data_IF_831944358466
#
_entry.id   IF_831944358466
#
_cell.length_a   1.000
_cell.length_b   1.000
_cell.length_c   1.000
_cell.angle_alpha   90.00
_cell.angle_beta   90.00
_cell.angle_gamma   90.00
#
_symmetry.space_group_name_H-M   'P 1'
#
loop_
_entity.id
_entity.type
_entity.pdbx_description
1 polymer ?
#
# COMPACT_ATOMS: atom_id res chain seq x y z
N UNK A 1 13.20 -1.34 -12.75
CA UNK A 1 13.05 -0.90 -11.13
C UNK A 1 11.66 -2.18 -10.44
N UNK A 2 11.36 -2.87 -10.81
CA UNK A 2 10.23 -3.74 -10.96
C UNK A 2 10.99 -4.55 -9.11
N UNK A 3 11.88 -5.40 -9.50
CA UNK A 3 12.32 -6.43 -8.33
C UNK A 3 12.71 -5.71 -7.25
N UNK A 4 13.13 -4.29 -6.93
CA UNK A 4 13.41 -3.58 -5.89
C UNK A 4 11.80 -3.06 -5.31
N UNK A 5 11.25 -2.64 -6.18
CA UNK A 5 9.67 -2.29 -5.69
C UNK A 5 9.31 -3.27 -4.92
N UNK A 6 8.94 -4.63 -6.08
CA UNK A 6 8.50 -5.76 -4.77
C UNK A 6 9.46 -5.77 -3.35
N UNK A 7 10.58 -5.73 -3.73
CA UNK A 7 11.51 -6.22 -1.98
C UNK A 7 10.79 -5.64 -1.39
N UNK A 8 10.65 -3.92 -1.81
CA UNK A 8 10.39 -3.20 -0.34
C UNK A 8 9.07 -3.28 -0.07
N UNK A 9 8.20 -3.90 -0.90
CA UNK A 9 6.73 -3.71 -0.45
C UNK A 9 6.51 -5.40 0.56
N UNK A 10 7.19 -6.23 -0.09
CA UNK A 10 7.57 -6.86 0.96
C UNK A 10 7.94 -7.37 2.10
N UNK A 11 9.19 -6.26 2.25
CA UNK A 11 9.64 -5.75 3.51
C UNK A 11 8.71 -5.09 4.57
N UNK A 12 7.87 -4.72 4.10
CA UNK A 12 7.09 -3.43 4.63
C UNK A 12 5.78 -4.43 5.03
N UNK A 13 5.26 -5.32 4.19
CA UNK A 13 4.66 -6.64 4.36
C UNK A 13 4.59 -7.16 5.72
N UNK A 14 6.17 -7.71 6.17
CA UNK A 14 6.62 -8.66 6.36
C UNK A 14 6.85 -7.69 7.96
N UNK A 15 7.45 -6.76 7.69
CA UNK A 15 7.33 -5.43 9.25
C UNK A 15 6.34 -5.09 9.95
N UNK A 16 5.15 -5.09 9.23
CA UNK A 16 3.93 -4.76 9.64
C UNK A 16 3.68 -5.93 10.11
N UNK A 17 3.51 -7.52 9.65
CA UNK A 17 3.08 -8.26 10.29
C UNK A 17 3.78 -9.28 11.00
N UNK A 18 5.32 -8.61 11.76
CA UNK A 18 5.54 -9.14 12.92
C UNK A 18 5.31 -8.21 13.75
N UNK A 19 5.19 -6.74 13.29
CA UNK A 19 4.59 -6.12 14.55
C UNK A 19 3.00 -6.16 14.97
N UNK A 20 2.22 -6.93 13.95
CA UNK A 20 0.86 -6.79 14.11
C UNK A 20 0.59 -8.27 14.49
N UNK A 21 -0.07 -8.82 15.68
CA UNK A 21 0.22 -10.45 15.59
C UNK A 21 -1.21 -11.23 14.79
N UNK A 22 -2.25 -10.08 14.32
CA UNK A 22 -3.10 -10.54 13.60
C UNK A 22 -3.30 -10.45 12.02
N UNK A 23 -2.03 -9.16 11.90
CA UNK A 23 -1.44 -8.92 10.62
C UNK A 23 -2.31 -9.93 9.24
N UNK A 24 -2.43 -9.09 8.39
CA UNK A 24 -2.49 -9.91 6.89
C UNK A 24 -3.11 -9.32 5.98
N UNK A 25 -1.76 -8.89 4.93
CA UNK A 25 -1.03 -8.45 4.16
C UNK A 25 -0.93 -8.99 3.02
N UNK A 26 -1.04 -8.96 1.85
CA UNK A 26 -0.76 -9.39 0.66
C UNK A 26 -0.07 -8.44 -0.48
N UNK A 27 0.91 -8.77 -1.17
CA UNK A 27 1.71 -7.91 -2.50
C UNK A 27 1.68 -8.68 -3.55
N UNK A 28 0.92 -8.72 -4.60
CA UNK A 28 0.03 -9.30 -6.33
C UNK A 28 0.55 -8.38 -6.63
N UNK A 29 0.47 -8.66 -8.19
CA UNK A 29 0.74 -8.29 -9.60
C UNK A 29 -0.47 -8.41 -10.41
N UNK A 30 -1.43 -7.66 -10.71
CA UNK A 30 -2.27 -7.38 -10.77
C UNK A 30 -2.48 -6.61 -12.70
N UNK A 31 -2.73 -7.47 -14.07
CA UNK A 31 -2.42 -6.64 -15.03
C UNK A 31 -0.99 -5.59 -15.00
N UNK A 32 -0.16 -6.51 -14.44
CA UNK A 32 1.40 -5.34 -14.73
C UNK A 32 1.61 -4.84 -13.66
N UNK A 33 0.40 -4.18 -12.34
CA UNK A 33 0.16 -3.27 -11.40
C UNK A 33 0.47 -3.60 -10.28
N UNK A 34 1.26 -3.34 -9.11
CA UNK A 34 1.46 -3.80 -8.07
C UNK A 34 0.79 -3.36 -6.77
N UNK A 35 0.12 -4.46 -6.47
CA UNK A 35 -1.31 -3.93 -5.35
C UNK A 35 -0.83 -4.64 -4.31
N UNK A 36 -1.32 -3.57 -3.22
CA UNK A 36 -0.97 -3.95 -1.79
C UNK A 36 -2.10 -4.00 -0.95
N UNK A 37 -2.57 -5.03 -0.59
CA UNK A 37 -3.86 -5.23 0.11
C UNK A 37 -3.63 -5.66 1.50
N UNK A 38 -4.21 -4.26 2.93
CA UNK A 38 -4.52 -5.09 3.67
C UNK A 38 -5.45 -5.48 4.72
N UNK A 39 -5.86 -6.70 4.72
CA UNK A 39 -6.83 -7.16 5.18
C UNK A 39 -7.45 -6.97 6.93
N UNK A 40 -6.44 -6.47 7.35
CA UNK A 40 -6.37 -6.14 8.65
C UNK A 40 -5.82 -4.75 9.18
N UNK A 41 -6.34 -3.67 8.59
CA UNK A 41 -6.03 -2.93 8.51
C UNK A 41 -6.14 -1.81 9.73
N UNK A 42 -4.69 -1.84 11.04
CA UNK A 42 -5.19 -1.36 11.99
C UNK A 42 -4.35 0.43 12.15
N UNK A 43 -4.46 0.86 10.99
CA UNK A 43 -5.01 2.06 10.54
C UNK A 43 -6.36 2.64 10.57
N UNK A 44 -7.11 1.92 9.76
CA UNK A 44 -8.38 2.36 9.37
C UNK A 44 -9.32 1.72 10.19
N UNK A 45 -9.04 0.32 11.45
CA UNK A 45 -9.70 -0.37 11.88
C UNK A 45 -10.65 0.63 12.88
N UNK A 46 -12.17 1.05 13.09
CA UNK A 46 -12.62 1.57 13.79
C UNK A 46 -13.07 2.59 13.50
N UNK A 47 -12.16 3.22 12.08
CA UNK A 47 -12.74 4.74 11.90
C UNK A 47 -13.79 4.77 11.16
N UNK A 48 -14.16 5.81 11.05
CA UNK A 48 -15.72 6.26 10.02
C UNK A 48 -15.28 7.12 8.90
N UNK A 49 -15.77 7.10 7.30
CA UNK A 49 -15.49 8.01 6.62
C UNK A 49 -16.15 7.73 5.66
N UNK A 50 -16.56 8.72 4.68
CA UNK A 50 -17.35 8.93 3.05
C UNK A 50 -16.37 8.10 2.16
N UNK A 51 -15.13 8.45 2.62
CA UNK A 51 -14.16 8.36 1.45
C UNK A 51 -12.89 7.48 1.65
N UNK A 52 -12.29 7.22 0.65
CA UNK A 52 -10.66 6.16 1.24
C UNK A 52 -9.96 7.84 2.03
N UNK A 53 -9.49 6.94 3.22
CA UNK A 53 -8.74 8.60 4.10
C UNK A 53 -7.45 7.33 4.86
N UNK A 54 -6.47 6.21 4.15
CA UNK A 54 -5.20 5.74 4.63
C UNK A 54 -4.46 6.40 4.18
N UNK A 55 -3.83 7.83 5.37
CA UNK A 55 -3.11 8.60 5.00
C UNK A 55 -1.65 7.71 5.02
N UNK A 56 -1.51 6.92 5.89
CA UNK A 56 -0.59 6.53 6.34
C UNK A 56 0.13 5.09 5.68
N UNK A 57 -0.83 4.46 4.28
CA UNK A 57 -0.30 3.40 3.82
C UNK A 57 -0.05 4.53 2.34
N UNK A 58 -0.95 5.31 2.19
CA UNK A 58 -0.63 6.39 1.45
C UNK A 58 1.09 7.02 1.11
N UNK A 59 1.27 7.49 2.49
CA UNK A 59 2.92 7.98 2.66
C UNK A 59 3.78 6.49 2.67
N UNK A 60 3.49 5.90 3.23
CA UNK A 60 4.48 4.89 3.43
C UNK A 60 4.54 3.94 2.02
N UNK A 61 3.63 3.57 1.15
CA UNK A 61 3.83 3.26 0.07
C UNK A 61 4.31 4.34 -0.78
N UNK A 62 4.20 5.22 -1.17
CA UNK A 62 5.12 6.69 -1.43
C UNK A 62 6.49 6.69 -1.55
N UNK A 63 6.71 6.92 0.13
CA UNK A 63 8.35 6.67 0.59
C UNK A 63 8.91 5.38 0.02
N UNK A 64 8.06 4.13 0.45
CA UNK A 64 9.08 2.79 -0.61
C UNK A 64 9.78 3.03 -1.88
N UNK A 65 8.34 3.79 -2.98
CA UNK A 65 8.75 3.76 -3.98
C UNK A 65 9.95 4.72 -4.40
N UNK A 66 9.97 5.94 -3.61
CA UNK A 66 11.37 6.79 -3.59
C UNK A 66 12.73 5.81 -3.19
N UNK A 67 12.85 4.82 -2.19
CA UNK A 67 13.71 4.28 -1.74
C UNK A 67 14.19 3.05 -2.64
N UNK A 68 12.78 1.95 -3.45
CA UNK A 68 13.18 1.41 -4.08
C UNK A 68 14.20 1.75 -5.40
N UNK A 69 13.48 3.03 -6.22
CA UNK A 69 14.09 3.31 -7.24
C UNK A 69 15.24 4.37 -7.04
N UNK A 70 15.28 5.56 -6.27
CA UNK A 70 15.53 6.94 -6.38
C UNK A 70 14.75 8.13 -6.85
N UNK A 71 13.88 8.08 -7.72
CA UNK A 71 13.23 8.76 -8.16
C UNK A 71 11.87 9.11 -7.53
N UNK A 72 11.33 10.57 -7.28
CA UNK A 72 10.84 11.25 -6.88
C UNK A 72 9.83 11.08 -6.69
N UNK A 73 8.76 11.34 -5.80
CA UNK A 73 7.34 10.96 -5.25
C UNK A 73 6.65 11.29 -6.56
N UNK A 74 6.63 11.65 -7.62
CA UNK A 74 6.10 12.58 -8.68
C UNK A 74 6.21 11.78 -9.76
N UNK A 75 7.02 10.40 -9.48
CA UNK A 75 6.86 9.83 -10.65
C UNK A 75 6.17 8.26 -10.98
N UNK A 76 5.19 8.38 -9.11
CA UNK A 76 4.78 7.44 -8.77
C UNK A 76 3.21 7.89 -8.58
N UNK A 77 2.21 6.59 -8.68
CA UNK A 77 1.08 6.64 -8.84
C UNK A 77 0.82 5.83 -7.79
N UNK A 78 0.17 6.07 -6.62
CA UNK A 78 -0.52 5.16 -5.18
C UNK A 78 -1.80 5.68 -5.29
N UNK A 79 -3.04 4.69 -5.64
CA UNK A 79 -4.45 5.02 -5.52
C UNK A 79 -4.89 3.94 -4.21
N UNK A 80 -5.46 4.45 -3.31
CA UNK A 80 -6.29 3.70 -2.36
C UNK A 80 -7.69 3.18 -3.46
N UNK A 81 -8.38 2.28 -3.42
CA UNK A 81 -8.95 1.64 -4.40
C UNK A 81 -10.40 1.31 -3.22
N UNK A 82 -9.72 0.60 -2.19
CA UNK A 82 -11.00 0.34 -0.74
C UNK A 82 -9.75 0.55 0.34
N UNK A 83 -10.72 0.67 1.42
CA UNK A 83 -10.57 1.36 2.70
C UNK A 83 -12.04 0.87 3.28
N UNK A 84 -11.03 0.10 4.19
CA UNK A 84 -12.09 -0.09 6.01
C UNK A 84 -12.46 0.98 6.54
N UNK A 85 -11.82 2.16 6.64
CA UNK A 85 -13.12 3.05 7.15
C UNK A 85 -14.08 3.60 5.97
N UNK A 86 -14.21 3.45 4.83
CA UNK A 86 -15.62 3.39 4.04
C UNK A 86 -16.58 2.18 4.32
N UNK A 87 -15.90 0.83 5.00
CA UNK A 87 -16.76 0.26 5.42
C UNK A 87 -16.45 -1.37 4.22
N UNK A 88 -15.49 -0.91 3.45
CA UNK A 88 -14.67 -1.87 2.69
C UNK A 88 -14.15 -3.03 3.76
N UNK A 89 -13.78 -4.25 2.87
CA UNK A 89 -13.16 -5.62 3.72
C UNK A 89 -12.33 -4.92 4.23
N UNK A 90 -11.25 -4.72 3.19
CA UNK A 90 -9.43 -4.26 3.29
C UNK A 90 -9.03 -3.27 2.78
N UNK A 91 -8.12 -2.31 3.10
CA UNK A 91 -7.23 -1.20 2.62
C UNK A 91 -6.94 -1.95 1.50
N UNK A 92 -6.99 -1.47 0.24
CA UNK A 92 -5.82 -1.85 -0.86
C UNK A 92 -5.53 -0.96 -1.94
N UNK A 93 -4.51 -0.74 -2.12
CA UNK A 93 -4.30 0.07 -2.78
C UNK A 93 -3.15 -0.35 -3.71
N UNK A 94 -3.10 0.49 -5.45
CA UNK A 94 -2.55 -0.08 -6.62
C UNK A 94 -1.41 1.00 -7.00
N UNK A 95 -0.38 0.32 -7.29
CA UNK A 95 0.80 1.13 -7.06
C UNK A 95 1.39 0.96 -8.80
N UNK A 96 1.19 2.34 -9.54
CA UNK A 96 1.63 2.95 -10.65
C UNK A 96 2.83 3.81 -11.00
N UNK A 97 3.88 3.35 -11.71
CA UNK A 97 4.87 4.27 -12.62
C UNK A 97 3.53 5.60 -13.37
N UNK A 98 4.03 6.86 -13.07
CA UNK A 98 3.72 7.98 -13.88
C UNK A 98 4.95 8.06 -14.90
N UNK A 99 4.64 7.58 -16.21
CA UNK A 99 5.27 7.28 -17.39
C UNK A 99 6.24 9.07 -16.90
N UNK A 100 7.19 8.62 -16.94
CA UNK A 100 8.27 10.22 -17.70
C UNK A 100 7.95 10.31 -19.51
#
# INVERSE_FOLDING_TARGET
YRLRKRAILLALRKGLMDAVSFGSIDVTEEDGVLVFTDYACVICHTRHSETAVCHQYIGSLSEAMVYATGKSYQNFDIVETHCKAKGDGFCRFEIRDKNS
#
